data_IF_979649398606
#
_entry.id   IF_979649398606
#
_cell.length_a   1.000
_cell.length_b   1.000
_cell.length_c   1.000
_cell.angle_alpha   90.00
_cell.angle_beta   90.00
_cell.angle_gamma   90.00
#
_symmetry.space_group_name_H-M   'P 1'
#
loop_
_entity.id
_entity.type
_entity.pdbx_description
1 polymer ?
#
# COMPACT_ATOMS: atom_id res chain seq x y z
N UNK A 1 16.21 -15.20 1.00
CA UNK A 1 14.80 -14.83 0.63
C UNK A 1 14.05 -14.27 2.08
N UNK A 2 14.30 -14.70 3.15
CA UNK A 2 13.69 -13.99 3.91
C UNK A 2 14.20 -13.19 5.11
N UNK A 3 15.39 -12.55 4.36
CA UNK A 3 16.18 -11.60 5.24
C UNK A 3 15.90 -9.90 5.09
N UNK A 4 16.06 -10.14 3.82
CA UNK A 4 16.14 -8.83 2.81
C UNK A 4 15.47 -7.59 2.85
N UNK A 5 13.77 -8.18 3.32
CA UNK A 5 13.00 -6.98 3.42
C UNK A 5 11.42 -8.05 4.16
N UNK A 6 11.35 -7.24 5.56
CA UNK A 6 10.11 -7.22 6.04
C UNK A 6 8.85 -6.55 5.45
N UNK A 7 8.81 -5.65 4.83
CA UNK A 7 7.82 -5.03 4.06
C UNK A 7 7.41 -4.22 5.36
N UNK A 8 7.34 -3.01 4.37
CA UNK A 8 6.49 -1.70 5.74
C UNK A 8 5.36 -1.11 5.42
N UNK A 9 5.29 -1.17 3.67
CA UNK A 9 4.26 -0.51 3.17
C UNK A 9 3.22 -1.46 2.59
N UNK A 10 2.04 -2.35 2.63
CA UNK A 10 1.49 -2.74 1.46
C UNK A 10 -0.24 -2.45 1.11
N UNK A 11 0.52 -2.22 0.36
CA UNK A 11 -0.24 -1.46 -1.35
C UNK A 11 -1.25 -2.37 -1.37
N UNK A 12 -2.61 -2.82 -1.53
CA UNK A 12 -3.34 -3.62 -2.23
C UNK A 12 -5.04 -3.30 -2.44
N UNK A 13 -5.48 -3.60 -3.65
CA UNK A 13 -6.66 -3.60 -4.41
C UNK A 13 -7.86 -3.77 -3.51
N UNK A 14 -9.07 -3.87 -4.44
CA UNK A 14 -10.04 -4.40 -3.20
C UNK A 14 -9.84 -5.82 -2.98
N UNK A 15 -11.01 -6.40 -2.22
CA UNK A 15 -11.60 -7.61 -1.65
C UNK A 15 -10.80 -8.00 -0.76
N UNK A 16 -11.64 -8.28 1.04
CA UNK A 16 -11.16 -8.32 2.03
C UNK A 16 -11.26 -9.49 2.51
N UNK A 17 -11.04 -11.13 1.75
CA UNK A 17 -11.10 -12.40 1.52
C UNK A 17 -9.77 -13.04 1.07
N UNK A 18 -8.81 -12.45 0.51
CA UNK A 18 -7.68 -12.67 -0.08
C UNK A 18 -6.86 -13.84 1.07
N UNK A 19 -6.50 -14.93 1.36
CA UNK A 19 -5.89 -15.57 2.29
C UNK A 19 -4.58 -15.16 2.37
N UNK A 20 -3.56 -15.07 1.11
CA UNK A 20 -2.38 -14.76 1.34
C UNK A 20 -2.29 -13.59 1.65
N UNK A 21 -2.57 -12.33 1.21
CA UNK A 21 -2.50 -11.00 2.03
C UNK A 21 -3.08 -11.22 3.26
N UNK A 22 -4.43 -11.16 3.94
CA UNK A 22 -4.68 -11.69 4.82
C UNK A 22 -4.23 -12.36 6.01
N UNK A 23 -4.20 -13.29 5.39
CA UNK A 23 -2.92 -14.11 6.48
C UNK A 23 -1.25 -13.70 6.86
N UNK A 24 -0.67 -14.17 5.76
CA UNK A 24 0.50 -14.26 5.76
C UNK A 24 1.03 -13.01 5.24
N UNK A 25 0.39 -11.57 4.78
CA UNK A 25 0.88 -10.35 5.01
C UNK A 25 0.46 -9.42 6.52
N UNK A 26 -0.60 -9.35 6.43
CA UNK A 26 -1.11 -9.00 7.87
C UNK A 26 -1.38 -9.82 9.16
N UNK A 27 -2.02 -11.13 9.37
CA UNK A 27 -2.09 -11.42 10.49
C UNK A 27 -1.00 -12.00 11.44
N UNK A 28 -0.28 -12.76 10.26
CA UNK A 28 0.98 -13.63 10.80
C UNK A 28 2.23 -12.05 11.46
N UNK A 29 2.00 -11.32 10.40
CA UNK A 29 3.19 -9.79 10.63
C UNK A 29 2.83 -9.06 11.73
N UNK A 30 1.56 -9.05 12.34
CA UNK A 30 1.34 -8.71 14.19
C UNK A 30 1.46 -9.84 14.37
N UNK A 31 1.00 -10.83 14.56
CA UNK A 31 1.37 -11.73 15.82
C UNK A 31 2.72 -12.54 15.72
N UNK A 32 3.95 -12.05 14.97
CA UNK A 32 5.06 -11.78 15.13
C UNK A 32 5.45 -10.54 15.80
N UNK A 33 4.74 -9.64 15.60
CA UNK A 33 5.35 -8.26 16.50
C UNK A 33 5.67 -8.89 18.05
N UNK A 34 6.84 -8.06 18.50
CA UNK A 34 7.59 -8.67 19.81
C UNK A 34 7.24 -7.50 21.29
N UNK A 35 6.39 -6.35 20.61
CA UNK A 35 6.08 -5.12 21.55
C UNK A 35 4.42 -5.63 21.68
N UNK A 36 3.73 -5.79 20.98
CA UNK A 36 2.09 -6.56 20.97
C UNK A 36 2.31 -6.82 19.39
N UNK A 37 1.12 -7.57 19.46
CA UNK A 37 0.52 -7.94 18.44
C UNK A 37 -0.81 -7.31 17.97
N UNK A 38 -0.81 -6.22 17.33
CA UNK A 38 -2.29 -5.03 17.33
C UNK A 38 -1.88 -4.75 15.92
N UNK A 39 -3.46 -5.07 15.25
CA UNK A 39 -3.85 -4.48 13.82
C UNK A 39 -5.08 -3.05 14.73
N UNK A 40 -4.50 -2.28 14.51
CA UNK A 40 -5.36 -1.16 14.02
C UNK A 40 -6.03 -0.84 13.02
N UNK A 41 -7.16 -0.66 12.92
CA UNK A 41 -7.97 -0.54 11.47
C UNK A 41 -8.73 0.81 11.16
N UNK A 42 -8.25 1.96 10.46
CA UNK A 42 -8.84 3.24 9.80
C UNK A 42 -9.38 3.60 9.10
N UNK A 43 -11.23 3.00 9.27
CA UNK A 43 -11.87 3.66 7.74
C UNK A 43 -12.18 5.48 8.06
N UNK A 44 -11.39 5.70 7.91
CA UNK A 44 -11.63 7.20 7.66
C UNK A 44 -12.39 7.62 6.38
N UNK A 45 -11.93 6.91 5.47
CA UNK A 45 -12.43 6.84 4.06
C UNK A 45 -14.09 7.09 3.27
N UNK A 46 -14.52 6.05 4.37
CA UNK A 46 -16.23 5.74 4.30
C UNK A 46 -16.69 7.27 4.20
N UNK A 47 -17.41 7.36 3.36
CA UNK A 47 -18.51 8.24 3.71
C UNK A 47 -19.52 8.21 4.49
N UNK A 48 -19.93 9.11 5.18
CA UNK A 48 -21.56 8.83 5.61
C UNK A 48 -22.23 8.34 4.32
N UNK A 49 -23.77 8.09 5.42
CA UNK A 49 -24.70 7.42 4.64
C UNK A 49 -26.03 7.75 5.39
N UNK A 50 -26.59 9.15 4.89
CA UNK A 50 -27.84 9.03 5.27
C UNK A 50 -27.61 9.97 6.52
N UNK A 51 -26.81 10.97 6.57
CA UNK A 51 -26.43 11.30 8.02
C UNK A 51 -25.50 10.68 8.86
N UNK A 52 -25.55 9.21 8.56
CA UNK A 52 -24.49 8.55 9.67
C UNK A 52 -23.22 8.29 9.14
N UNK A 53 -22.65 8.81 10.43
CA UNK A 53 -20.76 8.98 9.75
C UNK A 53 -20.22 7.73 10.28
N UNK A 54 -20.84 6.34 11.20
CA UNK A 54 -20.21 5.38 11.58
C UNK A 54 -21.25 4.23 10.97
N UNK A 55 -22.04 3.77 9.78
CA UNK A 55 -23.18 3.04 9.65
C UNK A 55 -22.06 2.16 8.39
N UNK A 56 -21.29 2.95 7.75
CA UNK A 56 -19.83 2.60 6.50
C UNK A 56 -18.55 2.19 7.04
N UNK A 57 -18.45 2.84 8.15
CA UNK A 57 -17.04 2.60 8.48
C UNK A 57 -17.15 1.33 9.64
N UNK A 58 -17.80 0.92 10.44
CA UNK A 58 -18.34 0.29 11.51
C UNK A 58 -18.64 -1.34 10.14
N UNK A 59 -19.62 -1.59 9.05
CA UNK A 59 -19.36 -2.44 8.16
C UNK A 59 -17.86 -2.71 7.36
N UNK A 60 -17.44 -1.46 7.09
CA UNK A 60 -16.18 -1.55 6.65
C UNK A 60 -15.51 -2.31 7.77
N UNK A 61 -15.68 -2.01 9.03
CA UNK A 61 -14.35 -2.63 10.00
C UNK A 61 -15.38 -4.18 10.16
N UNK A 62 -16.35 -4.64 10.32
CA UNK A 62 -16.64 -5.76 9.96
C UNK A 62 -16.69 -6.56 9.77
N UNK A 63 -16.55 -6.57 8.10
CA UNK A 63 -15.72 -7.56 7.46
C UNK A 63 -13.75 -7.58 7.27
N UNK A 64 -13.23 -6.82 8.00
CA UNK A 64 -12.24 -7.34 8.61
C UNK A 64 -11.94 -7.91 9.91
N UNK A 65 -13.01 -7.72 10.74
CA UNK A 65 -13.12 -8.08 11.81
C UNK A 65 -13.39 -9.35 11.98
N UNK A 66 -14.16 -10.24 10.93
CA UNK A 66 -14.70 -11.50 10.95
C UNK A 66 -13.46 -12.57 10.73
N UNK A 67 -12.22 -12.17 10.00
CA UNK A 67 -11.12 -12.82 9.68
C UNK A 67 -10.22 -12.39 11.13
N UNK A 68 -10.11 -11.58 11.87
CA UNK A 68 -8.94 -11.58 12.86
C UNK A 68 -9.31 -12.14 13.63
N UNK A 69 -11.04 -12.29 14.46
CA UNK A 69 -11.70 -12.90 14.81
C UNK A 69 -11.06 -14.41 15.24
N UNK A 70 -10.53 -15.36 13.90
CA UNK A 70 -9.89 -16.34 14.37
C UNK A 70 -8.83 -16.54 14.71
N UNK A 71 -7.97 -15.02 14.77
CA UNK A 71 -6.35 -14.80 15.54
C UNK A 71 -6.28 -14.67 16.86
N UNK A 72 -7.52 -14.37 17.50
CA UNK A 72 -7.55 -13.53 18.35
C UNK A 72 -7.16 -14.87 19.83
N UNK A 73 -7.47 -15.88 19.06
CA UNK A 73 -7.14 -17.24 20.04
C UNK A 73 -5.31 -17.01 19.99
N UNK A 74 -5.01 -17.11 19.07
CA UNK A 74 -3.32 -16.21 19.19
C UNK A 74 -2.90 -15.39 19.74
N UNK A 75 -3.62 -14.62 20.52
CA UNK A 75 -3.36 -13.40 21.25
C UNK A 75 -3.55 -12.13 20.02
N UNK A 76 -3.78 -12.52 19.17
CA UNK A 76 -4.05 -10.74 17.97
C UNK A 76 -5.48 -9.88 18.53
N UNK A 77 -4.35 -9.01 18.80
CA UNK A 77 -5.31 -7.69 19.26
C UNK A 77 -6.02 -6.91 18.30
N UNK A 78 -7.00 -6.95 17.78
CA UNK A 78 -7.72 -6.03 16.42
C UNK A 78 -8.58 -4.67 17.32
N UNK A 79 -8.19 -3.48 16.69
CA UNK A 79 -9.08 -2.16 17.29
C UNK A 79 -9.53 -1.15 15.84
N UNK A 80 -10.49 -0.88 15.75
CA UNK A 80 -11.04 -0.03 14.98
C UNK A 80 -10.97 1.57 15.61
N UNK A 81 -10.50 2.39 14.93
CA UNK A 81 -10.79 3.92 15.40
C UNK A 81 -11.61 4.16 14.69
N UNK A 82 -12.55 4.73 14.90
CA UNK A 82 -13.62 5.64 13.87
C UNK A 82 -13.74 7.20 13.91
N UNK A 83 -13.74 7.88 12.73
CA UNK A 83 -13.71 9.05 12.78
C UNK A 83 -14.81 9.43 12.95
N UNK A 84 -15.66 10.46 14.14
CA UNK A 84 -16.78 11.50 14.11
C UNK A 84 -16.15 12.73 13.77
N UNK A 85 -17.09 13.61 13.42
CA UNK A 85 -17.17 14.90 13.59
C UNK A 85 -16.59 16.02 15.07
N UNK A 86 -17.00 15.07 16.05
CA UNK A 86 -17.40 14.70 17.57
C UNK A 86 -16.24 14.41 18.63
N UNK A 87 -14.96 14.01 17.80
CA UNK A 87 -13.97 13.80 18.02
C UNK A 87 -13.31 14.61 19.10
N UNK A 88 -13.16 14.44 20.23
CA UNK A 88 -12.49 15.36 21.37
C UNK A 88 -10.57 14.91 21.74
N UNK A 89 -10.23 15.41 22.12
CA UNK A 89 -8.36 15.57 21.77
C UNK A 89 -8.16 14.62 22.73
N UNK A 90 -8.82 13.71 23.77
CA UNK A 90 -8.52 12.55 24.21
C UNK A 90 -8.83 11.67 23.32
N UNK A 91 -9.94 11.40 22.46
CA UNK A 91 -9.94 10.37 21.63
C UNK A 91 -9.16 10.88 20.50
N UNK A 92 -8.20 11.64 20.14
CA UNK A 92 -7.14 11.96 19.02
C UNK A 92 -5.75 11.17 19.92
N UNK A 93 -5.43 12.00 21.10
CA UNK A 93 -4.63 11.37 22.21
C UNK A 93 -4.42 9.75 21.93
N UNK A 94 -5.33 8.82 21.77
CA UNK A 94 -5.38 7.41 21.85
C UNK A 94 -5.27 6.96 20.36
N UNK A 95 -5.91 7.71 19.28
CA UNK A 95 -5.37 7.34 17.95
C UNK A 95 -3.67 7.61 17.83
N UNK A 96 -3.57 8.61 18.13
CA UNK A 96 -1.64 9.05 18.09
C UNK A 96 -0.75 7.37 18.71
N UNK A 97 -1.32 7.39 19.92
CA UNK A 97 -0.82 6.31 20.43
C UNK A 97 -0.81 4.73 19.83
N UNK A 98 -2.31 4.31 19.68
CA UNK A 98 -2.40 3.41 18.58
C UNK A 98 -1.35 3.68 17.26
N UNK A 99 -1.55 4.48 16.84
CA UNK A 99 -1.32 4.55 15.31
C UNK A 99 0.33 4.37 15.65
N UNK A 100 1.45 4.89 16.56
CA UNK A 100 2.57 4.88 16.63
C UNK A 100 2.94 3.56 17.22
N UNK A 101 2.25 2.98 18.09
CA UNK A 101 2.34 1.60 18.99
C UNK A 101 2.34 0.13 18.02
N UNK A 102 1.17 -0.14 17.48
CA UNK A 102 0.53 -1.01 16.60
C UNK A 102 1.39 -1.70 15.66
N UNK A 103 1.49 -3.25 15.82
CA UNK A 103 2.19 -3.64 14.87
C UNK A 103 2.08 -3.78 13.51
N UNK A 104 0.76 -3.59 13.24
CA UNK A 104 0.23 -2.94 12.06
C UNK A 104 -1.12 -1.73 11.96
N UNK A 105 -1.07 -1.05 11.22
CA UNK A 105 -2.05 -0.33 11.08
C UNK A 105 -2.67 -0.50 9.20
N UNK A 106 -4.19 -0.68 9.29
CA UNK A 106 -4.88 -0.17 8.14
C UNK A 106 -5.81 0.48 7.68
N UNK A 107 -5.31 1.36 6.88
CA UNK A 107 -6.05 2.54 6.22
C UNK A 107 -6.92 1.72 5.21
N UNK A 108 -8.43 1.83 5.80
CA UNK A 108 -9.25 1.22 5.16
C UNK A 108 -10.05 1.72 3.96
N UNK A 109 -10.96 1.12 3.16
CA UNK A 109 -11.78 1.54 1.86
C UNK A 109 -12.54 3.02 1.90
N UNK A 110 -13.22 3.10 0.74
CA UNK A 110 -14.27 4.10 0.67
C UNK A 110 -13.17 5.60 -0.51
N UNK A 111 -13.37 6.60 -0.24
CA UNK A 111 -12.55 7.64 -1.08
C UNK A 111 -11.66 7.82 -0.96
N UNK A 112 -10.43 8.07 -1.47
CA UNK A 112 -8.99 8.27 -0.98
C UNK A 112 -8.50 9.92 -0.86
N UNK A 113 -9.45 11.14 -1.04
CA UNK A 113 -9.44 12.43 -0.34
C UNK A 113 -10.23 12.67 0.55
N UNK A 114 -11.39 11.44 0.77
CA UNK A 114 -11.98 11.59 2.18
C UNK A 114 -11.17 11.57 3.37
N UNK A 115 -10.81 10.50 3.24
CA UNK A 115 -9.66 9.56 4.10
C UNK A 115 -8.82 10.66 4.44
N UNK A 116 -8.26 11.12 3.37
CA UNK A 116 -6.66 11.68 3.24
C UNK A 116 -6.77 13.45 3.72
N UNK A 117 -7.96 13.37 3.61
CA UNK A 117 -8.33 14.80 4.28
C UNK A 117 -8.50 15.04 5.72
N UNK A 118 -9.15 14.02 6.10
CA UNK A 118 -9.48 13.29 7.27
C UNK A 118 -8.00 13.55 8.37
N UNK A 119 -7.45 12.02 7.71
CA UNK A 119 -6.39 11.86 8.48
C UNK A 119 -4.97 13.69 8.77
N UNK A 120 -5.10 14.20 7.99
CA UNK A 120 -4.57 15.24 7.88
C UNK A 120 -4.86 16.08 8.86
N UNK A 121 -6.27 16.81 8.58
CA UNK A 121 -6.49 17.37 9.77
C UNK A 121 -7.11 17.21 10.92
N UNK A 122 -6.61 15.74 11.24
CA UNK A 122 -6.56 15.46 12.56
C UNK A 122 -5.32 15.90 12.93
N UNK A 123 -4.19 16.21 12.95
CA UNK A 123 -3.22 16.58 13.16
C UNK A 123 -2.86 18.50 13.31
N UNK A 124 -3.41 18.53 12.14
CA UNK A 124 -4.13 20.16 12.16
C UNK A 124 -4.91 20.86 13.46
N UNK A 125 -5.64 20.28 13.69
CA UNK A 125 -6.94 20.90 14.54
C UNK A 125 -6.08 20.49 16.24
N UNK A 126 -5.98 18.64 16.65
CA UNK A 126 -5.85 18.99 17.85
C UNK A 126 -4.47 19.05 18.47
N UNK A 127 -3.40 19.31 17.36
CA UNK A 127 -2.13 19.62 17.63
C UNK A 127 -1.50 21.04 16.75
N UNK A 128 -2.13 21.40 15.68
CA UNK A 128 -1.32 22.30 15.24
C UNK A 128 -0.21 21.92 13.98
N UNK A 129 -0.48 20.42 14.05
CA UNK A 129 1.12 20.09 12.99
C UNK A 129 -0.04 19.40 11.64
N UNK A 130 -0.63 19.63 10.63
CA UNK A 130 -1.31 19.22 9.97
C UNK A 130 -0.81 17.78 9.40
N UNK A 131 1.15 17.75 9.02
CA UNK A 131 1.44 16.89 8.34
C UNK A 131 1.71 15.31 9.56
N UNK A 132 0.95 15.58 10.49
CA UNK A 132 1.28 14.51 12.06
C UNK A 132 1.13 13.36 11.72
N UNK A 133 0.01 12.64 11.42
CA UNK A 133 -0.05 11.52 10.84
C UNK A 133 1.29 10.71 9.28
N UNK A 134 0.93 12.04 9.04
CA UNK A 134 1.79 10.89 7.88
C UNK A 134 3.13 11.24 8.25
N UNK A 135 4.11 12.32 9.09
CA UNK A 135 5.10 11.88 9.76
C UNK A 135 5.15 10.30 10.76
N UNK A 136 4.36 10.12 11.44
CA UNK A 136 4.07 8.70 12.21
C UNK A 136 4.21 7.76 11.82
N UNK A 137 3.34 8.24 10.17
CA UNK A 137 3.68 6.97 9.29
C UNK A 137 4.79 6.11 9.18
N UNK A 138 5.76 7.37 8.99
CA UNK A 138 6.97 7.56 8.47
C UNK A 138 8.18 7.01 9.78
N UNK A 139 8.19 7.29 10.95
CA UNK A 139 8.48 6.89 11.87
C UNK A 139 8.08 5.77 12.26
N UNK A 140 6.62 4.87 12.17
CA UNK A 140 6.57 3.68 12.29
C UNK A 140 7.70 2.58 11.08
N UNK A 141 7.39 3.09 9.66
CA UNK A 141 8.36 2.90 8.98
C UNK A 141 9.61 2.11 9.25
N UNK A 142 10.40 3.30 9.88
CA UNK A 142 11.57 3.55 10.28
C UNK A 142 11.88 2.39 11.22
N UNK A 143 10.86 2.36 12.07
CA UNK A 143 11.02 1.15 12.74
C UNK A 143 10.69 -0.31 12.39
N UNK A 144 10.48 -0.83 11.48
CA UNK A 144 10.04 -1.46 10.72
C UNK A 144 8.77 -1.93 11.33
N UNK A 145 7.66 -1.04 11.24
CA UNK A 145 6.21 -1.47 11.37
C UNK A 145 5.59 -1.40 9.83
N UNK A 146 4.27 -2.55 10.06
CA UNK A 146 3.65 -2.73 8.81
C UNK A 146 2.30 -1.26 8.78
N UNK A 147 2.21 -0.84 8.01
CA UNK A 147 1.47 -0.15 6.94
C UNK A 147 0.54 -0.51 6.09
N UNK A 148 -0.80 -0.92 5.70
CA UNK A 148 -1.12 -1.54 4.88
C UNK A 148 -2.25 -0.49 4.19
N UNK A 149 -3.10 -0.05 3.18
CA UNK A 149 -3.62 0.56 2.73
C UNK A 149 -4.38 -0.53 1.44
N UNK A 150 -5.50 -0.70 2.08
CA UNK A 150 -6.74 -1.39 1.11
C UNK A 150 -7.89 -0.48 0.36
N UNK A 151 -7.97 -0.53 -0.95
CA UNK A 151 -8.65 0.24 -1.74
C UNK A 151 -8.18 1.69 -2.01
N UNK A 152 -9.24 2.72 -1.54
CA UNK A 152 -8.85 3.98 -1.00
C UNK A 152 -7.21 4.23 -0.02
N UNK A 153 -7.44 3.61 0.67
CA UNK A 153 -6.03 3.00 1.71
C UNK A 153 -4.79 2.87 0.58
N UNK A 154 -4.72 2.25 -0.14
CA UNK A 154 -3.67 1.77 -1.28
C UNK A 154 -3.21 3.03 -1.83
N UNK A 155 -3.95 3.66 -2.63
CA UNK A 155 -3.98 5.05 -3.41
C UNK A 155 -3.12 6.21 -2.06
N UNK A 156 -4.00 6.29 -1.36
CA UNK A 156 -3.17 7.06 0.07
C UNK A 156 -1.69 6.74 0.60
N UNK A 157 -1.32 5.54 0.44
CA UNK A 157 0.05 5.01 0.45
C UNK A 157 0.85 5.39 -0.49
N UNK A 158 0.28 5.73 -1.48
CA UNK A 158 1.76 6.50 -2.29
C UNK A 158 2.10 7.65 -2.33
N UNK A 159 2.78 8.28 -2.91
CA UNK A 159 3.21 9.49 -3.05
C UNK A 159 2.30 10.29 -3.58
N UNK A 160 1.35 10.10 -4.72
CA UNK A 160 0.63 10.40 -4.93
C UNK A 160 -1.02 9.88 -5.16
N UNK A 161 -1.94 10.08 -5.12
CA UNK A 161 -3.04 9.73 -5.60
C UNK A 161 -3.30 9.60 -6.96
N UNK A 162 -4.00 8.13 -7.83
CA UNK A 162 -4.00 8.26 -9.22
C UNK A 162 -4.87 9.33 -9.57
N UNK A 163 -5.74 9.45 -9.03
CA UNK A 163 -6.11 10.72 -9.63
C UNK A 163 -5.77 12.06 -9.76
N UNK A 164 -4.01 12.57 -9.52
CA UNK A 164 -3.52 13.20 -9.50
C UNK A 164 -3.20 13.56 -10.86
N UNK A 165 -3.06 12.65 -11.72
CA UNK A 165 -3.31 12.48 -13.27
C UNK A 165 -4.26 13.02 -13.78
N UNK A 166 -5.52 13.54 -13.28
CA UNK A 166 -6.49 14.22 -14.18
C UNK A 166 -7.23 15.36 -13.06
N UNK A 167 -6.64 15.72 -12.33
CA UNK A 167 -7.24 16.71 -11.48
C UNK A 167 -6.75 17.98 -11.38
N UNK A 168 -6.87 19.04 -11.08
CA UNK A 168 -6.05 20.28 -10.37
C UNK A 168 -7.21 21.51 -10.12
N UNK A 169 -6.93 22.21 -8.93
CA UNK A 169 -6.07 22.16 -8.30
C UNK A 169 -7.13 21.19 -6.85
N UNK A 170 -6.45 20.40 -5.72
CA UNK A 170 -6.75 19.89 -5.26
C UNK A 170 -5.30 19.07 -4.70
N UNK A 171 -5.68 18.65 -3.10
CA UNK A 171 -4.76 17.86 -2.31
C UNK A 171 -4.57 16.50 -2.65
N UNK A 172 -3.88 16.43 -3.39
CA UNK A 172 -3.17 14.92 -4.11
C UNK A 172 -1.96 14.16 -3.92
N UNK A 173 -1.32 14.86 -2.77
CA UNK A 173 0.03 14.49 -2.26
C UNK A 173 -0.70 13.53 -1.43
N UNK A 174 -0.08 12.18 -1.42
CA UNK A 174 -0.60 10.58 -0.36
C UNK A 174 0.62 10.85 0.55
N UNK A 175 0.76 10.07 1.58
CA UNK A 175 1.59 9.93 2.67
C UNK A 175 3.22 9.48 1.84
N UNK A 176 2.81 8.78 0.89
CA UNK A 176 4.59 8.30 0.55
C UNK A 176 5.17 7.51 0.59
N UNK A 177 4.65 6.64 1.46
CA UNK A 177 5.06 5.17 1.80
C UNK A 177 5.72 4.40 1.13
N UNK A 178 5.06 4.02 -0.47
CA UNK A 178 5.52 3.87 -1.80
C UNK A 178 6.22 5.73 -2.37
N UNK A 179 7.12 5.51 -2.69
CA UNK A 179 7.54 6.78 -3.54
C UNK A 179 7.51 6.56 -4.39
N UNK A 180 7.24 7.30 -5.31
CA UNK A 180 7.01 8.20 -7.08
C UNK A 180 6.62 6.81 -7.69
N UNK A 181 5.13 6.68 -6.84
CA UNK A 181 4.70 5.39 -6.81
C UNK A 181 3.05 5.60 -7.43
N UNK A 182 2.35 5.43 -8.25
CA UNK A 182 1.26 5.65 -8.52
C UNK A 182 0.13 4.28 -8.75
N UNK A 183 -0.77 4.09 -8.39
CA UNK A 183 -1.80 2.56 -8.10
C UNK A 183 -2.90 3.08 -8.62
N UNK A 184 -3.54 2.28 -10.00
CA UNK A 184 -4.74 2.40 -9.96
C UNK A 184 -5.80 0.86 -9.93
N UNK A 185 -6.64 1.07 -9.00
CA UNK A 185 -6.90 0.03 -8.09
C UNK A 185 -8.45 -0.74 -9.00
N UNK A 186 -8.67 -1.58 -8.57
CA UNK A 186 -10.30 -2.79 -8.87
C UNK A 186 -9.80 -2.54 -11.13
N UNK A 187 -8.24 -2.80 -11.02
CA UNK A 187 -7.67 -2.39 -12.47
C UNK A 187 -7.98 -3.42 -13.58
N UNK A 188 -8.74 -3.45 -14.37
CA UNK A 188 -8.94 -4.44 -15.56
C UNK A 188 -8.09 -3.71 -16.78
N UNK A 189 -7.72 -5.46 -17.49
CA UNK A 189 -7.49 -4.81 -18.87
C UNK A 189 -7.84 -3.79 -20.05
N UNK A 190 -8.61 -3.54 -19.85
CA UNK A 190 -9.70 -2.75 -20.66
C UNK A 190 -9.61 -1.14 -20.35
N UNK A 191 -8.56 -1.12 -18.83
CA UNK A 191 -8.23 0.18 -18.34
C UNK A 191 -6.75 0.87 -18.64
N UNK A 192 -6.19 0.03 -19.72
CA UNK A 192 -4.62 -0.13 -19.91
C UNK A 192 -3.89 1.83 -20.40
N UNK A 193 -5.49 1.93 -20.96
CA UNK A 193 -4.89 3.50 -21.44
C UNK A 193 -4.81 4.40 -20.49
N UNK A 194 -5.66 3.92 -19.11
CA UNK A 194 -5.43 4.84 -18.17
C UNK A 194 -4.14 5.07 -17.84
N UNK A 195 -2.93 3.80 -17.32
CA UNK A 195 -2.48 3.14 -17.26
C UNK A 195 -1.05 4.01 -17.75
N UNK A 196 -1.35 3.89 -18.87
CA UNK A 196 -0.39 4.54 -20.01
C UNK A 196 -0.40 5.63 -20.15
N UNK A 197 -1.56 6.52 -20.16
CA UNK A 197 -1.90 8.10 -20.06
C UNK A 197 -0.92 8.31 -18.48
N UNK A 198 -1.37 7.74 -17.38
CA UNK A 198 -0.53 7.94 -16.24
C UNK A 198 0.86 8.69 -16.26
N UNK A 199 1.56 6.95 -16.56
CA UNK A 199 2.54 7.16 -17.19
C UNK A 199 3.86 8.00 -17.86
N UNK A 200 2.87 8.51 -19.04
CA UNK A 200 3.13 9.37 -19.84
C UNK A 200 3.29 10.68 -18.77
N UNK A 201 1.78 10.89 -18.43
CA UNK A 201 1.71 12.48 -17.16
C UNK A 201 3.09 12.84 -15.83
N UNK A 202 3.46 11.00 -15.68
CA UNK A 202 3.66 11.47 -14.50
C UNK A 202 5.41 10.37 -14.46
N UNK A 203 6.52 10.74 -15.62
CA UNK A 203 7.46 9.74 -15.92
C UNK A 203 8.64 9.38 -15.17
N UNK A 204 8.79 9.80 -14.00
CA UNK A 204 9.04 9.63 -12.69
C UNK A 204 8.86 8.81 -11.77
N UNK A 205 7.22 8.45 -12.19
CA UNK A 205 7.03 7.24 -11.03
C UNK A 205 6.62 5.67 -12.07
N UNK A 206 6.52 5.13 -10.68
CA UNK A 206 5.95 3.56 -11.55
C UNK A 206 4.53 3.43 -10.81
N UNK A 207 3.93 3.24 -12.36
CA UNK A 207 2.54 3.07 -12.22
C UNK A 207 1.79 1.71 -12.39
N UNK A 208 1.49 1.43 -11.46
CA UNK A 208 0.42 -0.07 -11.55
C UNK A 208 -0.84 -0.41 -11.76
N UNK A 209 -1.31 -1.14 -12.23
CA UNK A 209 -3.07 -1.80 -12.46
C UNK A 209 -2.97 -2.89 -11.19
N UNK A 210 -3.43 -2.67 -10.07
CA UNK A 210 -3.95 -3.77 -9.24
C UNK A 210 -5.42 -4.17 -9.67
N UNK A 211 -5.53 -5.39 -10.31
CA UNK A 211 -6.72 -5.88 -10.27
C UNK A 211 -7.17 -6.33 -8.50
N UNK A 212 -8.30 -6.95 -8.56
CA UNK A 212 -8.43 -7.34 -7.02
C UNK A 212 -8.06 -8.55 -6.98
N UNK A 213 -7.59 -8.77 -5.01
CA UNK A 213 -6.75 -9.80 -4.91
C UNK A 213 -5.67 -9.72 -5.30
N UNK A 214 -4.89 -8.23 -5.26
CA UNK A 214 -3.34 -8.06 -5.74
C UNK A 214 -2.55 -7.12 -5.04
N UNK A 215 -1.96 -6.84 -4.68
CA UNK A 215 -1.07 -5.75 -4.26
C UNK A 215 0.62 -5.91 -4.91
N UNK A 216 0.97 -4.52 -3.74
CA UNK A 216 2.66 -4.23 -3.79
C UNK A 216 3.19 -4.39 -2.12
N UNK A 217 4.06 -5.47 -1.90
CA UNK A 217 4.32 -5.03 -0.70
C UNK A 217 5.90 -4.54 -0.66
N UNK A 218 5.70 -3.23 -0.15
CA UNK A 218 6.75 -2.01 -0.28
C UNK A 218 8.14 -2.04 0.98
N UNK A 219 9.18 -1.47 0.34
CA UNK A 219 9.76 -1.38 1.52
C UNK A 219 10.94 -0.27 1.00
N UNK A 220 11.51 0.23 1.62
CA UNK A 220 12.58 1.50 1.36
C UNK A 220 13.57 2.07 2.15
N UNK A 221 14.43 2.78 1.12
CA UNK A 221 15.49 2.80 2.44
C UNK A 221 16.84 3.94 1.39
N UNK A 222 17.69 4.15 2.45
CA UNK A 222 19.00 4.82 2.20
C UNK A 222 19.94 3.76 2.07
N UNK A 223 20.96 3.32 0.78
CA UNK A 223 21.72 3.33 1.20
C UNK A 223 23.55 4.24 1.52
N UNK A 224 24.60 3.26 2.10
CA UNK A 224 25.67 4.08 2.34
C UNK A 224 25.66 5.61 1.13
N UNK A 225 25.75 5.04 0.17
CA UNK A 225 25.52 5.80 -0.77
C UNK A 225 24.80 7.35 -0.71
N UNK A 226 23.99 7.42 -0.08
CA UNK A 226 23.14 8.22 -0.30
C UNK A 226 21.98 8.16 -1.15
N UNK A 227 21.98 7.40 -1.84
CA UNK A 227 21.03 6.82 -2.87
C UNK A 227 19.77 6.31 -2.25
N UNK A 228 18.50 6.50 -2.51
CA UNK A 228 17.32 5.39 -1.97
C UNK A 228 17.41 4.30 -2.75
N UNK A 229 17.34 3.42 -2.05
CA UNK A 229 16.67 2.02 -2.31
C UNK A 229 14.82 1.49 -2.43
N UNK A 230 14.23 1.36 -3.56
CA UNK A 230 12.71 1.07 -3.13
C UNK A 230 12.82 -0.09 -3.55
N UNK A 231 12.08 -1.36 -2.89
CA UNK A 231 11.99 -2.53 -3.48
C UNK A 231 10.21 -3.00 -3.56
N UNK A 232 9.88 -3.58 -4.29
CA UNK A 232 8.79 -3.81 -4.71
C UNK A 232 8.39 -5.51 -4.62
N UNK A 233 7.81 -6.48 -3.70
CA UNK A 233 7.11 -6.96 -4.04
C UNK A 233 5.41 -7.23 -4.67
N UNK A 234 5.30 -8.05 -5.96
CA UNK A 234 4.37 -8.43 -6.56
C UNK A 234 3.48 -9.27 -5.59
N UNK A 235 2.45 -8.87 -5.40
CA UNK A 235 1.68 -9.98 -4.84
C UNK A 235 0.26 -10.51 -5.46
N UNK A 236 0.04 -11.55 -6.06
CA UNK A 236 -1.09 -12.23 -7.11
C UNK A 236 -1.80 -13.52 -6.05
N UNK A 237 -2.88 -13.08 -5.39
CA UNK A 237 -3.65 -13.73 -4.43
C UNK A 237 -4.82 -14.64 -4.78
N UNK A 238 -4.63 -15.97 -5.40
CA UNK A 238 -5.83 -17.07 -5.53
C UNK A 238 -6.48 -17.56 -5.00
N UNK A 239 -5.99 -17.25 -3.34
CA UNK A 239 -6.46 -17.95 -2.30
C UNK A 239 -8.37 -18.55 -2.31
N UNK A 240 -8.69 -17.07 -2.36
CA UNK A 240 -10.11 -17.38 -1.79
C UNK A 240 -11.19 -18.13 -3.35
N UNK A 241 -12.13 -18.43 -2.45
CA UNK A 241 -12.42 -19.36 -3.31
C UNK A 241 -14.10 -19.33 -3.00
N UNK A 242 -14.67 -18.82 -2.77
CA UNK A 242 -16.35 -18.18 -2.91
C UNK A 242 -17.28 -18.36 -4.13
N UNK A 243 -17.97 -18.98 -4.33
CA UNK A 243 -18.56 -18.67 -5.59
C UNK A 243 -19.42 -17.55 -5.72
N UNK A 244 -19.73 -17.32 -4.78
CA UNK A 244 -20.16 -16.15 -4.50
C UNK A 244 -19.51 -14.78 -5.06
N UNK A 245 -18.60 -14.60 -4.66
CA UNK A 245 -17.43 -13.38 -5.33
C UNK A 245 -17.16 -13.65 -6.54
N UNK A 246 -17.29 -14.44 -7.30
CA UNK A 246 -16.39 -15.04 -8.16
C UNK A 246 -16.26 -13.69 -9.27
N UNK A 247 -16.97 -12.65 -9.70
CA UNK A 247 -17.06 -11.36 -10.14
C UNK A 247 -16.49 -10.86 -9.64
N UNK A 248 -15.67 -10.61 -8.06
CA UNK A 248 -15.13 -9.68 -7.56
C UNK A 248 -13.32 -10.54 -7.79
N UNK A 249 -13.11 -11.46 -8.11
CA UNK A 249 -11.80 -12.02 -7.55
C UNK A 249 -11.45 -12.22 -9.40
N UNK A 250 -10.51 -11.19 -9.46
CA UNK A 250 -9.67 -11.47 -10.72
C UNK A 250 -8.66 -12.13 -11.08
N UNK A 251 -7.89 -11.95 -10.30
CA UNK A 251 -6.36 -12.64 -10.27
C UNK A 251 -6.98 -14.31 -10.58
N UNK A 252 -7.82 -15.23 -10.21
CA UNK A 252 -8.26 -16.81 -10.02
C UNK A 252 -8.59 -16.57 -12.09
N UNK A 253 -9.18 -15.19 -12.41
CA UNK A 253 -9.47 -15.26 -13.92
C UNK A 253 -8.13 -15.21 -14.69
N UNK A 254 -7.00 -15.25 -13.96
CA UNK A 254 -5.92 -14.47 -14.87
C UNK A 254 -5.10 -13.53 -14.86
N UNK A 255 -5.93 -12.85 -14.08
CA UNK A 255 -5.41 -10.97 -14.14
C UNK A 255 -4.13 -10.54 -13.87
N UNK A 256 -3.36 -9.94 -13.70
CA UNK A 256 -2.10 -9.92 -13.50
C UNK A 256 -1.75 -8.26 -12.76
N UNK A 257 -1.07 -8.42 -12.37
CA UNK A 257 -0.57 -6.43 -12.15
C UNK A 257 0.11 -6.18 -13.41
N UNK A 258 -0.23 -5.03 -14.15
CA UNK A 258 -0.07 -4.59 -15.10
C UNK A 258 0.40 -3.24 -14.80
N UNK A 259 1.72 -2.93 -15.47
CA UNK A 259 2.49 -1.73 -15.70
C UNK A 259 3.08 -1.21 -16.73
N UNK A 260 2.93 0.58 -17.14
CA UNK A 260 3.66 0.65 -18.01
C UNK A 260 4.66 2.03 -18.04
N UNK A 261 5.66 2.04 -18.42
CA UNK A 261 6.48 2.67 -18.47
C UNK A 261 6.17 4.03 -19.25
N UNK A 262 6.94 5.18 -19.44
CA UNK A 262 6.79 6.62 -19.68
C UNK A 262 6.65 6.42 -21.74
N UNK A 263 7.17 5.12 -22.01
CA UNK A 263 7.26 4.88 -23.63
C UNK A 263 6.33 4.15 -24.32
N UNK A 264 6.02 3.74 -22.76
CA UNK A 264 4.15 2.52 -23.45
C UNK A 264 4.83 1.44 -23.33
N UNK A 265 5.67 0.69 -22.74
CA UNK A 265 6.17 -0.68 -22.85
C UNK A 265 5.31 -0.84 -21.52
N UNK A 266 4.98 -2.21 -21.91
CA UNK A 266 3.69 -3.07 -21.00
C UNK A 266 4.57 -4.07 -19.66
N UNK A 267 4.37 -4.47 -18.85
CA UNK A 267 5.03 -5.46 -18.23
C UNK A 267 3.48 -5.69 -17.20
N UNK A 268 3.50 -7.23 -17.40
CA UNK A 268 2.57 -8.05 -16.89
C UNK A 268 3.02 -8.70 -15.70
N UNK A 269 2.76 -8.66 -13.92
CA UNK A 269 3.70 -9.11 -13.28
C UNK A 269 2.85 -10.24 -12.31
N UNK A 270 3.49 -11.49 -12.28
CA UNK A 270 2.80 -12.68 -11.26
C UNK A 270 3.48 -12.62 -9.96
N UNK A 271 2.53 -13.15 -9.31
CA UNK A 271 2.69 -13.24 -7.55
C UNK A 271 4.30 -13.84 -7.53
N UNK A 272 4.90 -12.57 -6.63
CA UNK A 272 6.02 -13.02 -6.02
C UNK A 272 7.42 -12.82 -7.29
N UNK A 273 6.77 -12.03 -8.33
CA UNK A 273 7.90 -11.15 -8.62
C UNK A 273 8.25 -9.82 -8.07
N UNK A 274 9.57 -9.41 -8.53
CA UNK A 274 9.71 -7.96 -8.01
C UNK A 274 10.46 -6.88 -8.41
N UNK A 275 10.55 -5.69 -8.54
CA UNK A 275 11.34 -4.77 -8.70
C UNK A 275 11.64 -4.00 -7.63
N UNK A 276 13.08 -3.96 -8.19
CA UNK A 276 14.17 -2.91 -7.31
C UNK A 276 14.07 -1.52 -7.56
N UNK A 277 14.30 -0.28 -7.13
CA UNK A 277 14.75 1.04 -7.91
C UNK A 277 15.68 1.58 -6.68
N UNK A 278 16.59 1.88 -7.85
CA UNK A 278 17.76 3.00 -6.99
C UNK A 278 17.52 4.53 -7.68
N UNK A 279 17.37 5.09 -6.70
CA UNK A 279 17.32 6.94 -7.20
C UNK A 279 18.46 7.52 -6.63
N UNK A 280 19.12 8.67 -7.02
CA UNK A 280 19.53 9.53 -6.13
C UNK A 280 18.60 10.96 -6.35
N UNK A 281 18.67 11.45 -4.90
CA UNK A 281 18.25 12.53 -4.21
C UNK A 281 17.99 13.46 -5.06
N UNK A 282 18.87 13.90 -6.26
CA UNK A 282 19.12 15.17 -7.03
C UNK A 282 18.09 13.88 -8.56
N UNK A 283 17.51 13.11 -8.92
CA UNK A 283 16.88 12.23 -9.72
C UNK A 283 18.38 11.85 -10.92
N UNK A 284 19.49 12.27 -10.67
CA UNK A 284 20.36 12.41 -11.97
C UNK A 284 20.80 10.52 -11.79
N UNK A 285 20.41 9.46 -11.15
CA UNK A 285 20.72 8.48 -11.26
C UNK A 285 19.50 7.92 -10.87
N UNK A 286 18.94 7.01 -11.95
CA UNK A 286 17.49 6.40 -11.88
C UNK A 286 17.79 4.58 -12.54
N UNK A 287 18.02 3.86 -11.16
CA UNK A 287 17.90 2.32 -12.70
C UNK A 287 17.38 1.73 -11.61
N UNK A 288 16.56 0.58 -12.45
CA UNK A 288 15.66 -0.47 -12.00
C UNK A 288 15.75 -2.03 -12.68
N UNK A 289 15.94 -3.00 -11.77
CA UNK A 289 15.83 -4.71 -12.22
C UNK A 289 14.29 -4.78 -11.61
N UNK A 290 14.13 -6.02 -12.17
CA UNK A 290 13.11 -6.72 -11.64
C UNK A 290 12.84 -8.62 -12.06
N UNK A 291 12.77 -8.97 -11.30
CA UNK A 291 12.69 -10.44 -11.02
C UNK A 291 11.19 -10.65 -11.95
N UNK A 292 11.47 -11.03 -13.00
CA UNK A 292 10.30 -11.63 -13.89
C UNK A 292 10.63 -12.80 -15.00
N UNK A 293 9.32 -13.88 -14.67
CA UNK A 293 9.35 -15.24 -15.47
C UNK A 293 11.15 -15.98 -14.87
N UNK A 294 11.31 -15.77 -13.75
CA UNK A 294 12.70 -16.55 -12.86
C UNK A 294 13.72 -16.09 -13.67
N UNK A 295 13.74 -14.62 -14.39
CA UNK A 295 14.73 -14.14 -14.46
C UNK A 295 15.28 -12.54 -13.64
N UNK A 296 16.29 -12.50 -13.49
CA UNK A 296 16.53 -11.43 -13.05
C UNK A 296 16.89 -10.67 -14.06
N UNK A 297 16.35 -9.36 -14.53
CA UNK A 297 16.66 -8.17 -15.58
C UNK A 297 16.42 -6.72 -15.25
N UNK A 298 17.41 -6.04 -16.01
CA UNK A 298 17.52 -4.73 -15.79
C UNK A 298 16.30 -4.07 -17.04
N UNK A 299 15.46 -3.42 -16.05
CA UNK A 299 14.10 -3.14 -16.32
C UNK A 299 14.23 -2.31 -17.53
N UNK A 300 14.81 -1.05 -18.09
CA UNK A 300 14.74 -0.57 -18.71
C UNK A 300 15.13 -1.13 -20.45
N UNK A 301 15.88 -2.27 -20.23
CA UNK A 301 16.86 -2.24 -21.52
C UNK A 301 15.89 -4.05 -21.32
N UNK A 302 15.72 -4.75 -20.70
CA UNK A 302 15.50 -6.20 -20.61
C UNK A 302 16.07 -6.80 -21.17
N UNK A 303 17.10 -6.78 -20.96
CA UNK A 303 18.31 -7.73 -20.80
C UNK A 303 18.20 -8.19 -19.49
N UNK A 304 19.24 -9.11 -19.44
CA UNK A 304 19.86 -10.50 -18.05
C UNK A 304 20.40 -9.35 -17.40
N UNK A 305 20.19 -9.06 -16.02
CA UNK A 305 21.11 -8.22 -14.94
C UNK A 305 22.70 -8.66 -15.17
N UNK A 306 23.54 -8.03 -15.00
CA UNK A 306 24.68 -8.23 -14.43
C UNK A 306 25.41 -9.03 -13.01
N UNK A 307 23.69 -9.11 -12.56
CA UNK A 307 23.62 -9.31 -11.04
C UNK A 307 23.09 -10.92 -10.88
N UNK A 308 23.14 -11.27 -9.53
CA UNK A 308 22.70 -12.80 -9.48
C UNK A 308 21.47 -12.72 -8.39
N UNK A 309 21.52 -11.58 -7.65
CA UNK A 309 20.25 -10.99 -7.22
C UNK A 309 19.71 -9.99 -6.88
N UNK A 310 18.64 -9.63 -5.93
CA UNK A 310 18.07 -8.20 -6.07
C UNK A 310 19.19 -7.92 -4.64
N UNK A 311 19.43 -8.79 -3.98
CA UNK A 311 20.27 -8.28 -2.18
C UNK A 311 21.69 -7.79 -3.06
N UNK A 312 22.72 -8.71 -4.15
CA UNK A 312 23.63 -8.10 -5.22
C UNK A 312 23.13 -6.92 -5.16
N UNK A 313 22.36 -6.62 -5.93
CA UNK A 313 22.23 -5.29 -6.70
C UNK A 313 21.96 -3.96 -5.29
N UNK A 314 22.00 -4.11 -4.02
CA UNK A 314 21.64 -3.53 -2.89
C UNK A 314 23.08 -3.18 -2.45
N UNK A 315 23.45 -4.47 -2.92
CA UNK A 315 25.14 -4.66 -1.50
C UNK A 315 25.97 -4.09 -2.85
N UNK A 316 25.58 -3.40 -4.05
CA UNK A 316 26.78 -3.31 -5.32
C UNK A 316 26.68 -1.38 -5.29
N UNK A 317 25.63 -0.57 -4.46
CA UNK A 317 25.58 0.54 -4.81
C UNK A 317 25.24 1.67 -3.59
#
# INVERSE_FOLDING_TARGET
>A
MRGLMRGTALIYSSHNRCNVIHNDYIAQRALRGRDNKRVLFLPMSEAPRDGDELERQEFAYGNFRWFFQFYERFGLEHVPFYWTRDLRREDVDVLWDLLGSSEVVILGGGYSTTGLFRYKQLGALFEGEPGKFGRILHERRQRGLLTVGFSAGADQLCQHLFRRVWDSPGDSDGFGLARDTLVTLHHEPSRNGDLWHAARRMPHCFVFGLPNDSGLNVDWGVLPSGNLWQVYELIVDTTWDDPADALHVKTRQGALIDHFDNTGRHWAFHGGDHIVRITSQDGRYDRAWMTAGGRLLDYWTREPAGHGSIDEILASH
#
